data_IF_899242175915
#
_entry.id   IF_899242175915
#
_cell.length_a   1.000
_cell.length_b   1.000
_cell.length_c   1.000
_cell.angle_alpha   90.00
_cell.angle_beta   90.00
_cell.angle_gamma   90.00
#
_symmetry.space_group_name_H-M   'P 1'
#
loop_
_entity.id
_entity.type
_entity.pdbx_description
1 polymer ?
#
# COMPACT_ATOMS: atom_id res chain seq x y z
N UNK A 1 2.80 19.06 -11.22
CA UNK A 1 2.31 18.92 -9.69
C UNK A 1 1.25 17.79 -9.69
N UNK A 2 1.39 16.80 -8.56
CA UNK A 2 -0.17 16.29 -8.33
C UNK A 2 -0.07 16.66 -7.05
N UNK A 3 -1.74 16.89 -6.41
CA UNK A 3 -1.67 17.02 -4.94
C UNK A 3 -1.88 16.09 -4.00
N UNK A 4 -1.50 14.82 -4.52
CA UNK A 4 -1.25 13.63 -4.15
C UNK A 4 0.18 13.30 -3.11
N UNK A 5 -0.02 12.14 -2.49
CA UNK A 5 1.06 11.62 -1.67
C UNK A 5 1.27 10.92 -3.08
N UNK A 6 3.14 10.47 -3.13
CA UNK A 6 3.21 9.48 -3.59
C UNK A 6 2.97 7.83 -3.49
N UNK A 7 2.97 6.94 -4.31
CA UNK A 7 2.91 5.46 -3.48
C UNK A 7 4.22 4.35 -3.85
N UNK A 8 4.15 3.85 -3.11
CA UNK A 8 5.37 2.65 -3.19
C UNK A 8 4.55 1.48 -2.76
N UNK A 9 4.42 0.50 -3.73
CA UNK A 9 3.87 -0.82 -3.58
C UNK A 9 5.26 -2.04 -3.65
N UNK A 10 5.66 -2.26 -2.71
CA UNK A 10 6.52 -3.45 -2.71
C UNK A 10 6.26 -4.71 -2.11
N UNK A 11 6.21 -5.97 -2.74
CA UNK A 11 5.71 -7.01 -2.21
C UNK A 11 7.06 -8.49 -2.87
N UNK A 12 6.84 -9.74 -2.43
CA UNK A 12 7.12 -10.96 -2.74
C UNK A 12 6.38 -11.26 -3.94
N UNK A 13 6.79 -11.47 -5.02
CA UNK A 13 6.26 -11.86 -6.38
C UNK A 13 5.60 -10.48 -6.97
N UNK A 14 4.44 -10.69 -7.64
CA UNK A 14 3.63 -9.96 -8.39
C UNK A 14 2.06 -9.30 -7.34
N UNK A 15 2.39 -9.53 -6.09
CA UNK A 15 1.02 -9.26 -5.22
C UNK A 15 1.13 -7.72 -5.24
N UNK A 16 2.12 -6.82 -5.26
CA UNK A 16 2.10 -5.63 -4.92
C UNK A 16 1.41 -4.98 -6.21
N UNK A 17 1.82 -5.00 -7.44
CA UNK A 17 1.19 -4.98 -8.96
C UNK A 17 -0.26 -5.35 -8.94
N UNK A 18 -0.83 -6.67 -8.51
CA UNK A 18 -1.99 -7.37 -8.49
C UNK A 18 -3.05 -6.34 -7.31
N UNK A 19 -2.17 -6.14 -6.27
CA UNK A 19 -3.16 -5.45 -5.11
C UNK A 19 -3.82 -3.93 -6.01
N UNK A 20 -2.39 -3.30 -6.54
CA UNK A 20 -3.04 -1.90 -7.22
C UNK A 20 -3.73 -1.71 -8.11
N UNK A 21 -4.17 -3.18 -8.87
CA UNK A 21 -4.75 -3.61 -9.97
C UNK A 21 -6.50 -3.94 -9.74
N UNK A 22 -6.07 -4.43 -8.74
CA UNK A 22 -7.74 -4.76 -8.04
C UNK A 22 -8.25 -3.63 -7.34
N UNK A 23 -7.81 -2.55 -6.43
CA UNK A 23 -7.92 -1.97 -6.12
C UNK A 23 -8.66 -0.48 -7.21
N UNK A 24 -7.45 -0.56 -8.57
CA UNK A 24 -8.43 0.35 -9.55
C UNK A 24 -9.54 0.01 -10.40
N UNK A 25 -9.73 -1.43 -10.38
CA UNK A 25 -11.30 -2.18 -10.98
C UNK A 25 -12.34 -1.47 -9.70
N UNK A 26 -12.06 -1.48 -8.62
CA UNK A 26 -13.11 -0.70 -7.88
C UNK A 26 -12.82 0.83 -8.14
N UNK A 27 -12.34 1.66 -7.39
CA UNK A 27 -12.46 2.64 -7.73
C UNK A 27 -11.64 4.06 -8.45
N UNK A 28 -11.29 2.69 -9.58
CA UNK A 28 -10.81 3.83 -11.07
C UNK A 28 -9.39 3.77 -11.12
N UNK A 29 -8.74 4.06 -12.39
CA UNK A 29 -7.33 3.97 -12.09
C UNK A 29 -6.39 5.09 -11.44
N UNK A 30 -5.44 4.78 -10.83
CA UNK A 30 -4.51 5.62 -10.27
C UNK A 30 -3.45 6.36 -10.78
N UNK A 31 -2.83 7.63 -10.04
CA UNK A 31 -1.61 7.99 -11.04
C UNK A 31 -0.76 8.22 -9.93
N UNK A 32 0.19 8.48 -9.75
CA UNK A 32 1.44 8.86 -9.19
C UNK A 32 2.03 7.64 -8.64
N UNK A 33 1.92 6.30 -8.85
CA UNK A 33 2.50 5.07 -7.80
C UNK A 33 3.23 4.42 -8.62
N UNK A 34 4.17 3.36 -7.82
CA UNK A 34 4.95 2.28 -8.85
C UNK A 34 4.85 1.51 -7.75
N UNK A 35 5.19 0.35 -8.69
CA UNK A 35 5.22 -1.19 -7.71
C UNK A 35 6.27 -1.82 -7.84
N UNK A 36 6.83 -2.59 -6.89
CA UNK A 36 8.23 -3.20 -7.16
C UNK A 36 7.90 -4.70 -6.33
N UNK A 37 8.36 -5.81 -7.42
CA UNK A 37 8.02 -7.23 -7.11
C UNK A 37 9.74 -8.26 -7.07
N UNK A 38 9.47 -8.73 -5.45
CA UNK A 38 10.56 -9.62 -5.72
C UNK A 38 10.39 -10.94 -6.27
N UNK A 39 11.33 -11.90 -7.34
CA UNK A 39 10.97 -12.93 -7.10
C UNK A 39 11.68 -13.30 -6.77
N UNK A 40 13.08 -13.26 -6.58
CA UNK A 40 14.38 -14.08 -6.78
C UNK A 40 15.40 -13.28 -5.96
N UNK A 41 15.95 -13.20 -4.89
CA UNK A 41 16.96 -12.54 -4.23
C UNK A 41 18.42 -12.65 -4.53
N UNK A 42 18.51 -12.07 -5.43
CA UNK A 42 20.37 -13.20 -6.11
C UNK A 42 20.86 -11.59 -5.99
N UNK A 43 20.86 -10.03 -6.47
CA UNK A 43 21.45 -9.07 -6.44
C UNK A 43 20.28 -7.86 -5.49
N UNK A 44 21.21 -7.70 -4.15
CA UNK A 44 20.30 -7.19 -3.62
C UNK A 44 20.40 -5.37 -4.15
N UNK A 45 21.73 -5.27 -4.74
CA UNK A 45 22.30 -3.85 -4.93
C UNK A 45 21.06 -3.62 -6.42
N UNK A 46 21.27 -4.10 -6.99
CA UNK A 46 20.10 -4.44 -8.22
C UNK A 46 19.05 -4.33 -8.45
N UNK A 47 17.79 -4.84 -7.17
CA UNK A 47 17.07 -4.45 -6.44
C UNK A 47 16.84 -3.05 -5.91
N UNK A 48 17.39 -2.64 -5.09
CA UNK A 48 17.68 -1.44 -4.54
C UNK A 48 17.86 -0.21 -5.35
N UNK A 49 18.68 -0.38 -6.73
CA UNK A 49 18.61 0.14 -7.92
C UNK A 49 17.48 0.52 -8.66
N UNK A 50 16.79 -0.31 -8.87
CA UNK A 50 15.25 -0.82 -9.35
C UNK A 50 14.23 0.42 -8.15
N UNK A 51 14.19 -0.20 -7.09
CA UNK A 51 13.11 0.65 -6.31
C UNK A 51 13.27 2.22 -6.64
N UNK A 52 14.47 2.70 -6.39
CA UNK A 52 15.11 3.85 -6.54
C UNK A 52 14.96 4.51 -7.26
N UNK A 53 15.47 4.04 -8.72
CA UNK A 53 14.60 4.57 -9.84
C UNK A 53 13.26 4.52 -9.82
N UNK A 54 12.31 4.00 -9.35
CA UNK A 54 10.97 4.21 -9.68
C UNK A 54 10.59 5.34 -8.45
N UNK A 55 11.09 5.12 -7.13
CA UNK A 55 10.67 6.28 -6.44
C UNK A 55 10.83 7.66 -7.05
N UNK A 56 12.32 7.95 -7.65
CA UNK A 56 12.64 9.00 -8.44
C UNK A 56 11.79 9.95 -9.66
N UNK A 57 10.60 8.71 -10.07
CA UNK A 57 9.80 8.94 -11.27
C UNK A 57 8.86 9.65 -10.52
N UNK A 58 8.66 9.27 -8.89
CA UNK A 58 7.50 10.06 -8.39
C UNK A 58 7.17 11.22 -8.07
N UNK A 59 6.33 12.06 -8.37
CA UNK A 59 6.01 13.27 -7.19
C UNK A 59 6.02 13.18 -5.54
N UNK A 60 6.68 13.73 -4.90
CA UNK A 60 7.11 13.01 -3.61
C UNK A 60 6.69 14.65 -2.65
N UNK A 61 6.35 15.31 -3.56
CA UNK A 61 6.29 17.19 -2.83
C UNK A 61 5.05 16.88 -1.96
N UNK A 62 4.15 16.32 -1.65
CA UNK A 62 3.43 15.88 -0.70
C UNK A 62 3.67 14.95 0.60
N UNK A 63 5.12 14.15 0.03
CA UNK A 63 5.05 12.72 0.42
C UNK A 63 5.17 11.48 0.34
N UNK A 64 5.81 10.70 0.76
CA UNK A 64 5.56 8.93 0.01
C UNK A 64 5.07 8.33 0.75
N UNK A 65 4.26 7.63 1.06
CA UNK A 65 3.73 5.71 1.21
C UNK A 65 4.35 4.98 0.73
N UNK A 66 4.86 4.54 1.28
CA UNK A 66 5.24 2.80 0.49
C UNK A 66 4.81 1.86 2.17
N UNK A 67 4.07 0.84 1.02
CA UNK A 67 3.04 -0.38 1.39
C UNK A 67 4.41 -1.99 1.08
N UNK A 68 4.18 -2.47 2.39
CA UNK A 68 4.93 -3.22 2.03
C UNK A 68 3.96 -4.49 2.31
N UNK A 69 4.28 -5.97 1.74
CA UNK A 69 3.47 -7.29 2.29
C UNK A 69 3.67 -7.80 3.45
N UNK A 70 4.48 -8.07 4.00
CA UNK A 70 5.04 -8.34 5.40
C UNK A 70 5.83 -7.39 6.22
N UNK A 71 6.41 -7.51 7.56
CA UNK A 71 7.33 -7.59 8.44
C UNK A 71 8.45 -7.94 7.97
N UNK A 72 9.62 -7.39 7.90
CA UNK A 72 10.71 -7.96 7.91
C UNK A 72 11.07 -9.02 6.74
N UNK A 73 10.73 -9.15 5.63
CA UNK A 73 11.15 -9.62 4.12
C UNK A 73 11.94 -8.53 3.71
N UNK A 74 12.35 -9.15 2.42
CA UNK A 74 13.49 -8.41 1.68
C UNK A 74 12.53 -6.99 1.41
N UNK A 75 11.64 -6.88 0.44
CA UNK A 75 10.66 -5.66 0.52
C UNK A 75 10.68 -4.48 1.26
N UNK A 76 10.26 -4.98 3.03
CA UNK A 76 10.12 -4.06 3.77
C UNK A 76 12.03 -3.43 4.62
N UNK A 77 12.68 -4.24 4.13
CA UNK A 77 14.37 -4.31 4.69
C UNK A 77 14.66 -3.36 3.84
N UNK A 78 14.28 -3.41 2.24
CA UNK A 78 15.01 -2.60 1.01
C UNK A 78 13.94 -1.51 0.93
N UNK A 79 13.18 -0.68 0.99
CA UNK A 79 11.64 -0.08 2.00
C UNK A 79 12.25 0.65 2.85
N UNK A 80 12.60 0.36 3.90
CA UNK A 80 13.22 0.81 5.02
C UNK A 80 14.47 2.10 5.13
N UNK A 81 15.22 1.63 3.85
CA UNK A 81 16.37 3.06 3.85
C UNK A 81 15.72 3.95 3.25
N UNK A 82 14.28 3.91 2.37
CA UNK A 82 13.67 5.09 2.03
C UNK A 82 13.61 6.16 3.43
N UNK A 83 13.39 5.55 4.60
CA UNK A 83 12.80 6.24 5.74
C UNK A 83 13.61 7.09 6.06
N UNK A 84 14.92 7.50 5.48
CA UNK A 84 15.85 8.58 5.53
C UNK A 84 15.01 9.93 5.17
N UNK A 85 14.13 10.01 4.65
CA UNK A 85 13.71 11.08 4.08
C UNK A 85 12.50 11.37 4.87
N UNK A 86 12.48 12.62 5.87
CA UNK A 86 11.76 12.51 6.78
C UNK A 86 10.17 12.63 6.70
N UNK A 87 9.69 12.58 4.83
CA UNK A 87 8.35 13.09 4.71
C UNK A 87 7.78 11.56 3.83
N UNK A 88 8.46 10.66 4.22
CA UNK A 88 8.03 9.20 4.48
C UNK A 88 7.72 8.50 5.47
N UNK A 89 6.89 7.67 5.26
CA UNK A 89 6.10 6.16 6.36
C UNK A 89 6.34 5.08 5.34
N UNK A 90 6.87 4.01 6.15
CA UNK A 90 6.17 2.51 5.71
C UNK A 90 5.14 2.37 6.67
N UNK A 91 4.54 1.19 5.73
CA UNK A 91 3.05 0.49 6.51
C UNK A 91 3.70 -0.79 5.61
N UNK A 92 3.70 -1.78 6.67
CA UNK A 92 3.71 -3.27 6.64
C UNK A 92 2.27 -3.82 6.75
N UNK A 93 2.16 -5.09 5.74
CA UNK A 93 0.90 -5.51 6.23
C UNK A 93 -0.38 -5.21 4.94
N UNK A 94 0.64 -5.19 3.77
CA UNK A 94 -0.13 -4.95 2.48
C UNK A 94 -1.64 -5.67 2.02
N UNK A 95 -2.62 -4.84 2.03
CA UNK A 95 -4.07 -5.61 1.75
C UNK A 95 -5.01 -4.91 0.85
N UNK A 96 -5.93 -5.33 0.54
CA UNK A 96 -6.52 -4.51 -0.60
C UNK A 96 -7.71 -3.48 0.53
N UNK A 97 -7.83 -3.59 1.90
CA UNK A 97 -8.51 -2.53 2.52
C UNK A 97 -7.29 -1.01 2.15
N UNK A 98 -6.34 -1.57 2.89
CA UNK A 98 -4.94 -0.47 2.92
C UNK A 98 -5.17 0.29 1.78
N UNK A 99 -4.96 -0.55 0.33
CA UNK A 99 -4.49 -0.20 -0.61
C UNK A 99 -6.04 0.91 -0.95
N UNK A 100 -7.42 0.66 -0.51
CA UNK A 100 -8.41 1.68 -1.14
C UNK A 100 -8.58 2.79 0.02
N UNK A 101 -7.58 3.03 0.84
CA UNK A 101 -8.18 3.65 1.92
C UNK A 101 -6.70 4.84 1.78
N UNK A 102 -5.31 3.96 1.01
CA UNK A 102 -4.29 5.02 0.75
C UNK A 102 -5.15 6.01 -0.38
N UNK A 103 -5.36 5.31 -1.27
CA UNK A 103 -6.02 5.96 -2.86
C UNK A 103 -6.96 6.76 -2.59
N UNK A 104 -7.96 6.58 -1.18
CA UNK A 104 -8.93 7.23 -1.42
C UNK A 104 -8.45 9.25 -0.46
N UNK A 105 -7.29 8.74 0.25
CA UNK A 105 -6.89 9.78 1.09
C UNK A 105 -5.61 10.64 0.90
N UNK A 106 -5.53 9.92 -0.25
CA UNK A 106 -4.17 10.66 -0.69
C UNK A 106 -3.64 12.58 -0.57
N UNK A 107 -5.07 12.86 -0.68
CA UNK A 107 -4.68 14.61 -0.79
C UNK A 107 -4.69 15.01 0.75
N UNK A 108 -4.73 13.49 1.66
CA UNK A 108 -4.56 14.05 3.26
C UNK A 108 -3.29 14.44 3.55
N UNK A 109 -2.57 14.75 4.87
CA UNK A 109 -1.40 14.89 5.70
C UNK A 109 -1.27 13.34 5.80
N UNK A 110 0.12 13.30 5.51
CA UNK A 110 0.85 12.08 6.13
C UNK A 110 0.45 11.61 7.39
N UNK A 111 0.06 12.11 8.40
CA UNK A 111 -0.67 12.30 9.61
C UNK A 111 -2.15 11.71 10.01
N UNK A 112 -2.66 12.35 8.58
CA UNK A 112 -4.25 12.05 9.37
C UNK A 112 -4.52 10.83 8.38
N UNK A 113 -3.41 10.33 6.94
CA UNK A 113 -3.43 8.89 6.44
C UNK A 113 -3.24 8.38 7.45
N UNK A 114 -2.42 7.99 8.29
CA UNK A 114 -1.56 7.10 9.14
C UNK A 114 -2.68 6.95 10.35
N UNK A 115 -3.43 7.48 10.64
CA UNK A 115 -4.78 7.26 11.27
C UNK A 115 -5.83 6.36 10.64
N UNK A 116 -5.84 6.87 8.98
CA UNK A 116 -6.63 6.33 8.27
C UNK A 116 -6.43 4.89 8.06
N UNK A 117 -5.50 4.61 7.93
CA UNK A 117 -4.95 3.40 7.38
C UNK A 117 -4.64 2.17 8.88
N UNK A 118 -4.46 2.57 10.46
CA UNK A 118 -4.76 1.82 11.15
C UNK A 118 -6.35 1.44 11.47
N UNK A 119 -7.26 2.19 10.70
CA UNK A 119 -8.74 1.99 11.30
C UNK A 119 -9.05 1.08 9.99
N UNK A 120 -8.48 1.33 8.82
CA UNK A 120 -8.81 0.62 7.46
C UNK A 120 -8.25 -0.80 8.01
N UNK A 121 -7.34 -0.91 8.56
CA UNK A 121 -6.43 -2.16 9.17
C UNK A 121 -7.77 -3.42 9.62
N UNK A 122 -7.99 -2.63 10.64
CA UNK A 122 -8.79 -3.49 11.57
C UNK A 122 -9.87 -3.48 11.38
N UNK A 123 -11.02 -2.61 10.43
CA UNK A 123 -12.33 -2.53 9.65
C UNK A 123 -12.03 -3.76 8.55
N UNK A 124 -11.08 -3.70 7.92
CA UNK A 124 -11.12 -4.47 6.82
C UNK A 124 -11.00 -6.08 7.13
N UNK A 125 -10.73 -6.83 8.39
CA UNK A 125 -10.69 -7.94 9.00
C UNK A 125 -12.06 -8.18 9.60
N UNK A 126 -12.64 -9.51 9.21
CA UNK A 126 -14.20 -9.61 9.71
C UNK A 126 -14.12 -11.41 9.40
N UNK A 127 -14.58 -11.80 10.74
CA UNK A 127 -14.85 -13.36 10.61
C UNK A 127 -16.26 -13.45 10.66
N UNK A 128 -16.98 -14.19 10.11
CA UNK A 128 -18.31 -14.64 9.93
C UNK A 128 -18.57 -16.05 9.94
N UNK A 129 -19.83 -16.42 10.87
CA UNK A 129 -20.14 -17.92 10.97
C UNK A 129 -21.41 -17.85 10.19
N UNK A 130 -22.07 -19.17 9.98
CA UNK A 130 -23.65 -19.09 9.93
C UNK A 130 -24.33 -18.88 10.62
N UNK A 131 -23.74 -18.55 11.55
CA UNK A 131 -24.94 -17.69 13.29
C UNK A 131 -24.65 -16.17 12.98
N UNK A 132 -23.86 -15.79 12.55
CA UNK A 132 -24.01 -14.08 11.99
C UNK A 132 -25.12 -13.99 10.64
N UNK A 133 -24.75 -14.86 9.52
CA UNK A 133 -25.73 -14.68 8.50
C UNK A 133 -26.70 -14.86 8.69
N UNK A 134 -26.88 -16.21 9.20
CA UNK A 134 -28.70 -16.35 9.98
C UNK A 134 -29.45 -15.13 10.70
N UNK A 135 -28.53 -14.45 11.21
CA UNK A 135 -28.74 -13.71 12.20
C UNK A 135 -29.88 -12.66 11.61
N UNK A 136 -29.76 -12.39 10.19
CA UNK A 136 -30.20 -11.53 9.81
C UNK A 136 -29.69 -9.86 9.92
N UNK A 137 -28.76 -9.76 10.11
CA UNK A 137 -27.89 -8.83 9.72
C UNK A 137 -27.69 -8.70 8.24
N UNK A 138 -27.76 -7.25 7.79
CA UNK A 138 -27.55 -7.12 6.39
C UNK A 138 -25.90 -6.82 5.83
N UNK A 139 -25.67 -7.86 4.86
CA UNK A 139 -24.68 -7.32 4.13
C UNK A 139 -23.86 -5.81 3.79
N UNK A 140 -23.34 -5.41 4.89
CA UNK A 140 -22.92 -4.03 4.91
C UNK A 140 -22.01 -3.88 3.92
N UNK A 141 -20.95 -5.05 3.31
CA UNK A 141 -19.88 -5.15 2.34
C UNK A 141 -20.03 -5.53 0.94
N UNK A 142 -21.40 -4.62 0.63
CA UNK A 142 -21.59 -5.12 -0.91
C UNK A 142 -21.05 -3.66 -1.39
N UNK A 143 -19.78 -4.06 -2.77
CA UNK A 143 -19.06 -3.16 -3.41
C UNK A 143 -19.29 -3.36 -4.85
#
# INVERSE_FOLDING_TARGET
>A
MTNSIALLLMSHGTFAHSAMKSAELIIGQQENYETVGIDVVDDVDALEKEMLEKVESLDKSNGLIILTDIIGGTPTNLASRLLQNSNTILVSGLNLPLVLDVCMNRQMSLDSVMVSLETAYTQGFSIRTITDVMGGEEDEYSL
#
